data_IF_108445010761
#
_entry.id   IF_108445010761
#
_cell.length_a   1.000
_cell.length_b   1.000
_cell.length_c   1.000
_cell.angle_alpha   90.00
_cell.angle_beta   90.00
_cell.angle_gamma   90.00
#
_symmetry.space_group_name_H-M   'P 1'
#
loop_
_entity.id
_entity.type
_entity.pdbx_description
1 polymer ?
#
# COMPACT_ATOMS: atom_id res chain seq x y z
N UNK A 1 -64.29 74.04 48.51
CA UNK A 1 -63.96 74.67 47.14
C UNK A 1 -62.97 73.65 47.10
N UNK A 2 -62.51 72.74 46.20
CA UNK A 2 -61.47 72.31 45.67
C UNK A 2 -61.54 71.59 44.07
N UNK A 3 -61.18 71.90 43.48
CA UNK A 3 -61.95 71.59 42.04
C UNK A 3 -60.32 70.20 41.56
N UNK A 4 -60.79 68.94 41.39
CA UNK A 4 -60.01 67.74 41.32
C UNK A 4 -60.18 67.77 39.73
N UNK A 5 -59.09 68.35 38.82
CA UNK A 5 -59.15 68.01 37.17
C UNK A 5 -58.52 66.61 37.14
N UNK A 6 -59.37 65.29 36.35
CA UNK A 6 -59.26 64.41 35.83
C UNK A 6 -58.57 64.22 34.98
N UNK A 7 -57.22 63.57 34.79
CA UNK A 7 -56.74 63.92 33.34
C UNK A 7 -56.62 62.73 32.52
N UNK A 8 -57.77 62.19 31.56
CA UNK A 8 -57.04 60.91 31.57
C UNK A 8 -56.36 60.75 29.91
N UNK A 9 -55.19 59.79 30.26
CA UNK A 9 -53.95 59.64 29.36
C UNK A 9 -54.21 58.40 28.40
N UNK A 10 -54.64 58.72 27.36
CA UNK A 10 -54.13 57.49 26.10
C UNK A 10 -53.27 57.35 25.59
N UNK A 11 -53.11 55.51 25.58
CA UNK A 11 -52.12 55.11 25.64
C UNK A 11 -52.37 55.08 24.12
N UNK A 12 -51.59 55.06 23.44
CA UNK A 12 -51.18 54.75 21.43
C UNK A 12 -50.03 53.98 22.18
N UNK A 13 -50.48 52.88 21.59
CA UNK A 13 -49.75 51.35 21.56
C UNK A 13 -49.23 51.78 20.06
N UNK A 14 -48.02 51.51 19.58
CA UNK A 14 -47.66 50.99 18.17
C UNK A 14 -47.68 50.08 18.05
N UNK A 15 -48.14 49.39 16.93
CA UNK A 15 -48.84 48.55 15.72
C UNK A 15 -46.78 48.19 15.43
N UNK A 16 -46.27 47.29 15.82
CA UNK A 16 -45.08 46.68 15.26
C UNK A 16 -45.78 45.71 14.21
N UNK A 17 -45.25 46.07 12.92
CA UNK A 17 -45.47 45.64 11.66
C UNK A 17 -44.04 44.60 11.76
N UNK A 18 -44.29 43.33 12.28
CA UNK A 18 -43.14 42.21 12.39
C UNK A 18 -42.90 41.99 10.63
N UNK A 19 -42.15 42.74 10.29
CA UNK A 19 -40.85 42.14 8.88
C UNK A 19 -41.06 40.53 8.84
N UNK A 20 -41.77 39.82 8.41
CA UNK A 20 -40.89 38.00 8.26
C UNK A 20 -40.00 38.19 7.42
N UNK A 21 -38.68 37.78 8.14
CA UNK A 21 -37.84 37.69 7.10
C UNK A 21 -38.07 36.52 6.68
N UNK A 22 -38.38 35.92 5.37
CA UNK A 22 -38.69 34.97 4.51
C UNK A 22 -37.17 34.95 4.23
N UNK A 23 -36.48 33.86 4.79
CA UNK A 23 -35.06 33.26 4.25
C UNK A 23 -35.20 32.74 3.04
N UNK A 24 -34.71 33.72 2.36
CA UNK A 24 -34.36 32.66 0.81
C UNK A 24 -33.87 31.47 1.16
N UNK A 25 -34.67 30.26 0.65
CA UNK A 25 -34.44 29.25 0.44
C UNK A 25 -33.29 29.12 -0.91
N UNK A 26 -31.95 29.32 -0.53
CA UNK A 26 -30.87 29.06 -1.62
C UNK A 26 -31.01 27.72 -2.06
N UNK A 27 -30.69 28.40 -3.34
CA UNK A 27 -30.63 26.79 -3.83
C UNK A 27 -29.21 25.99 -3.39
N UNK A 28 -29.58 25.05 -3.57
CA UNK A 28 -28.35 23.71 -2.85
C UNK A 28 -27.42 23.73 -3.52
N UNK A 29 -26.28 24.73 -2.83
CA UNK A 29 -25.35 24.80 -3.54
C UNK A 29 -24.57 23.95 -3.70
N UNK A 30 -23.95 23.85 -5.11
CA UNK A 30 -23.45 23.04 -6.20
C UNK A 30 -21.98 22.81 -5.93
N UNK A 31 -21.77 21.15 -5.67
CA UNK A 31 -20.12 20.55 -5.14
C UNK A 31 -19.09 21.20 -6.09
N UNK A 32 -18.33 21.37 -5.83
CA UNK A 32 -17.03 22.43 -6.17
C UNK A 32 -16.35 21.05 -6.75
N UNK A 33 -16.60 20.30 -8.60
CA UNK A 33 -16.02 19.05 -8.46
C UNK A 33 -14.12 19.32 -8.71
N UNK A 34 -13.92 20.46 -8.34
CA UNK A 34 -12.15 20.51 -8.64
C UNK A 34 -11.79 20.33 -7.34
N UNK A 35 -12.68 21.07 -6.47
CA UNK A 35 -12.31 20.40 -5.11
C UNK A 35 -12.32 18.97 -4.93
N UNK A 36 -13.39 18.22 -5.31
CA UNK A 36 -13.25 16.69 -5.13
C UNK A 36 -11.91 15.93 -5.46
N UNK A 37 -11.50 16.92 -6.76
CA UNK A 37 -9.89 16.21 -7.43
C UNK A 37 -8.95 16.45 -6.08
N UNK A 38 -8.89 17.02 -5.31
CA UNK A 38 -7.86 17.52 -4.71
C UNK A 38 -8.18 16.77 -3.20
N UNK A 39 -9.29 16.43 -3.00
CA UNK A 39 -9.47 15.47 -1.76
C UNK A 39 -9.18 14.17 -2.34
N UNK A 40 -9.17 13.37 -3.29
CA UNK A 40 -8.65 12.55 -4.12
C UNK A 40 -7.19 12.27 -4.23
N UNK A 41 -6.70 13.60 -4.79
CA UNK A 41 -5.22 14.12 -4.57
C UNK A 41 -4.49 13.69 -3.40
N UNK A 42 -5.06 14.37 -2.24
CA UNK A 42 -4.60 14.01 -1.12
C UNK A 42 -4.50 13.06 -0.63
N UNK A 43 -5.44 12.25 -0.96
CA UNK A 43 -5.90 11.19 -0.57
C UNK A 43 -4.90 10.06 -0.82
N UNK A 44 -4.73 9.52 -2.01
CA UNK A 44 -3.83 9.03 -2.69
C UNK A 44 -1.91 9.52 -2.86
N UNK A 45 -1.95 10.48 -2.65
CA UNK A 45 -0.70 10.93 -2.25
C UNK A 45 -0.18 10.47 -0.31
N UNK A 46 -1.05 10.56 0.72
CA UNK A 46 -0.97 9.87 1.53
C UNK A 46 -0.99 8.15 1.60
N UNK A 47 -1.72 7.45 0.92
CA UNK A 47 -1.49 6.17 0.48
C UNK A 47 -0.37 5.51 -0.18
N UNK A 48 0.33 6.83 -1.19
CA UNK A 48 1.75 6.40 -1.50
C UNK A 48 2.63 6.96 -0.92
N UNK A 49 3.03 7.17 0.24
CA UNK A 49 3.47 7.94 1.14
C UNK A 49 5.11 6.92 1.76
N UNK A 50 4.47 5.02 1.45
CA UNK A 50 5.20 4.46 2.10
C UNK A 50 5.75 4.03 0.49
N UNK A 51 5.80 3.81 -0.48
CA UNK A 51 6.02 3.44 -1.86
C UNK A 51 7.61 3.52 -2.12
N UNK A 52 8.39 2.46 -2.21
CA UNK A 52 9.90 3.04 -2.52
C UNK A 52 10.12 3.56 -4.20
N UNK A 53 10.24 4.93 -4.12
CA UNK A 53 10.02 6.18 -4.95
C UNK A 53 9.47 7.22 -4.41
N UNK A 54 9.37 7.85 -6.01
CA UNK A 54 8.84 9.44 -6.35
C UNK A 54 7.14 9.15 -6.95
N UNK A 55 6.51 9.27 -5.97
CA UNK A 55 5.25 9.27 -5.96
C UNK A 55 4.53 10.50 -6.73
N UNK A 56 3.53 10.17 -7.83
CA UNK A 56 3.09 11.65 -8.46
C UNK A 56 1.72 10.81 -9.40
N UNK A 57 0.46 11.75 -8.63
CA UNK A 57 -0.84 11.59 -8.41
C UNK A 57 -0.83 12.31 -9.52
N UNK A 58 -1.93 11.57 -10.55
CA UNK A 58 -2.89 12.34 -11.88
C UNK A 58 -4.14 12.07 -11.24
N UNK A 59 -5.01 13.43 -11.35
CA UNK A 59 -6.40 12.67 -11.37
C UNK A 59 -7.41 13.28 -12.36
N UNK A 60 -8.45 12.22 -12.34
CA UNK A 60 -9.04 12.30 -14.00
C UNK A 60 -10.35 13.40 -13.78
N UNK A 61 -10.23 14.34 -14.50
CA UNK A 61 -11.31 15.31 -14.63
C UNK A 61 -13.03 14.57 -14.30
N UNK A 62 -13.60 14.75 -13.20
CA UNK A 62 -14.61 14.49 -13.44
C UNK A 62 -15.67 15.54 -14.73
N UNK A 63 -16.60 14.89 -14.99
CA UNK A 63 -17.77 15.64 -16.52
C UNK A 63 -18.38 16.68 -15.52
N UNK A 64 -18.27 17.83 -16.48
CA UNK A 64 -18.66 18.49 -16.41
C UNK A 64 -20.09 18.89 -16.01
N UNK A 65 -20.93 18.70 -16.45
CA UNK A 65 -22.03 18.07 -16.45
C UNK A 65 -22.70 17.47 -15.01
N UNK A 66 -21.62 16.56 -14.15
CA UNK A 66 -21.87 16.43 -13.00
C UNK A 66 -22.42 16.83 -12.32
N UNK A 67 -24.06 17.35 -11.49
CA UNK A 67 -24.20 18.36 -10.55
C UNK A 67 -24.39 17.33 -9.29
N UNK A 68 -23.72 17.65 -8.26
CA UNK A 68 -23.81 16.62 -6.83
C UNK A 68 -23.93 17.80 -5.83
N UNK A 69 -24.68 17.37 -5.27
CA UNK A 69 -25.10 18.74 -3.98
C UNK A 69 -23.68 19.28 -3.05
N UNK A 70 -23.64 20.57 -2.51
CA UNK A 70 -22.75 20.20 -1.87
C UNK A 70 -22.67 20.22 -0.46
N UNK A 71 -21.26 19.42 -0.42
CA UNK A 71 -20.80 18.54 0.62
C UNK A 71 -19.72 19.45 1.18
N UNK A 72 -20.03 19.43 2.92
CA UNK A 72 -19.21 20.11 3.70
C UNK A 72 -17.88 19.14 4.38
N UNK A 73 -18.19 17.90 4.01
CA UNK A 73 -16.64 16.83 4.73
C UNK A 73 -16.96 15.65 3.56
N UNK A 74 -16.30 15.72 2.41
CA UNK A 74 -16.42 14.69 1.12
C UNK A 74 -15.20 14.12 1.50
N UNK A 75 -15.31 12.74 1.92
CA UNK A 75 -14.08 11.77 2.29
C UNK A 75 -14.12 10.25 1.46
N UNK A 76 -13.08 10.71 1.06
CA UNK A 76 -12.19 9.70 -0.37
C UNK A 76 -12.09 8.39 0.74
N UNK A 77 -12.52 7.31 -0.24
CA UNK A 77 -12.11 5.63 -0.02
C UNK A 77 -11.62 4.90 -0.99
N UNK A 78 -11.10 4.03 -0.85
CA UNK A 78 -10.59 2.52 -1.71
C UNK A 78 -12.01 2.20 -1.18
N UNK A 79 -12.14 0.68 -2.10
CA UNK A 79 -12.20 -0.54 -2.25
C UNK A 79 -11.45 -1.45 -1.47
N UNK A 80 -12.05 -2.09 -1.02
CA UNK A 80 -10.86 -3.50 -0.44
C UNK A 80 -10.88 -4.27 -1.15
N UNK A 81 -8.79 -4.03 -1.38
CA UNK A 81 -8.18 -4.98 -2.47
C UNK A 81 -7.85 -3.62 -3.33
N UNK A 82 -8.39 -3.11 -3.59
CA UNK A 82 -7.42 -1.64 -4.48
C UNK A 82 -6.57 -1.37 -4.09
N UNK A 83 -5.55 -1.13 -5.80
CA UNK A 83 -3.95 -1.06 -5.65
C UNK A 83 -4.14 0.69 -5.12
N UNK A 84 -3.07 1.20 -4.54
CA UNK A 84 -2.76 2.79 -4.36
C UNK A 84 -2.23 3.12 -5.40
N UNK A 85 -1.28 2.50 -6.46
CA UNK A 85 -0.60 2.71 -7.55
C UNK A 85 -0.76 2.03 -8.98
N UNK A 86 -0.39 2.39 -9.96
CA UNK A 86 -1.04 2.71 -11.45
C UNK A 86 -2.76 2.80 -11.71
N UNK A 87 -3.21 2.80 -12.51
CA UNK A 87 -4.41 3.04 -12.48
C UNK A 87 -5.80 2.63 -11.55
N UNK A 88 -6.15 3.21 -10.89
CA UNK A 88 -7.14 3.20 -9.76
C UNK A 88 -8.12 4.34 -10.09
N UNK A 89 -9.06 3.92 -8.67
CA UNK A 89 -10.43 4.28 -8.53
C UNK A 89 -10.79 4.36 -7.42
N UNK A 90 -11.12 6.30 -7.24
CA UNK A 90 -11.13 6.59 -5.85
C UNK A 90 -12.71 7.24 -5.61
N UNK A 91 -13.37 6.18 -4.62
CA UNK A 91 -14.89 6.52 -4.31
C UNK A 91 -14.86 7.86 -3.58
N UNK A 92 -15.60 9.29 -3.46
CA UNK A 92 -15.46 9.94 -2.73
C UNK A 92 -17.14 10.08 -2.12
N UNK A 93 -17.60 10.18 -1.38
CA UNK A 93 -19.02 9.89 -0.27
C UNK A 93 -18.99 11.26 0.26
N UNK A 94 -20.37 11.55 0.65
CA UNK A 94 -20.70 12.79 1.60
C UNK A 94 -22.05 11.84 2.34
N UNK A 95 -21.83 12.35 3.42
CA UNK A 95 -22.80 11.33 4.43
C UNK A 95 -23.76 12.67 4.45
N UNK A 96 -23.34 13.96 5.10
CA UNK A 96 -24.16 15.43 5.05
C UNK A 96 -24.18 16.74 4.40
N UNK A 97 -24.77 17.80 4.01
CA UNK A 97 -26.32 17.36 4.27
C UNK A 97 -27.21 16.55 3.51
N UNK A 98 -26.20 16.00 2.31
CA UNK A 98 -27.12 15.40 1.70
C UNK A 98 -26.28 14.12 0.98
N UNK A 99 -26.47 12.57 1.26
CA UNK A 99 -25.74 11.61 0.69
C UNK A 99 -25.82 11.28 -0.70
N UNK A 100 -24.59 11.49 -1.27
CA UNK A 100 -24.16 11.05 -2.64
C UNK A 100 -22.58 10.28 -2.36
N UNK A 101 -22.61 9.21 -3.81
CA UNK A 101 -21.17 8.54 -3.41
C UNK A 101 -20.59 8.90 -5.33
N UNK A 102 -19.66 9.40 -5.56
CA UNK A 102 -18.79 9.45 -6.77
C UNK A 102 -17.59 8.69 -7.11
N UNK A 103 -16.96 8.38 -8.45
CA UNK A 103 -15.91 7.67 -8.52
C UNK A 103 -15.49 8.10 -9.17
N UNK A 104 -13.59 8.36 -8.99
CA UNK A 104 -13.14 9.45 -9.65
C UNK A 104 -11.55 8.32 -9.98
N UNK A 105 -11.58 8.61 -11.75
CA UNK A 105 -10.21 7.90 -12.12
C UNK A 105 -9.26 8.73 -11.36
N UNK A 106 -8.25 7.63 -11.55
CA UNK A 106 -7.03 8.29 -11.18
C UNK A 106 -5.73 7.21 -11.49
N UNK A 107 -4.97 8.41 -12.01
CA UNK A 107 -3.01 7.16 -12.00
C UNK A 107 -2.08 7.57 -10.89
N UNK A 108 -1.43 6.79 -10.49
CA UNK A 108 -0.19 6.92 -9.62
C UNK A 108 0.79 6.09 -10.13
N UNK A 109 1.81 7.16 -10.49
CA UNK A 109 2.87 6.68 -11.05
C UNK A 109 3.85 6.69 -9.99
N UNK A 110 4.63 5.45 -9.84
CA UNK A 110 6.06 5.56 -8.79
C UNK A 110 7.34 4.91 -9.40
N UNK A 111 7.69 7.04 -9.71
CA UNK A 111 9.10 6.43 -10.39
C UNK A 111 10.37 6.09 -9.02
N UNK A 112 10.84 4.91 -9.94
CA UNK A 112 11.79 4.29 -8.91
C UNK A 112 12.90 3.89 -9.53
N UNK A 113 13.99 3.00 -8.60
CA UNK A 113 15.23 2.04 -9.67
C UNK A 113 14.64 0.99 -9.23
N UNK A 114 14.66 -0.23 -10.44
CA UNK A 114 14.41 -1.33 -10.01
C UNK A 114 15.89 -2.11 -10.69
N UNK A 115 15.79 -3.34 -10.51
CA UNK A 115 16.86 -3.96 -11.28
C UNK A 115 16.78 -4.92 -11.63
N UNK A 116 17.51 -4.58 -13.10
CA UNK A 116 17.14 -5.19 -14.67
C UNK A 116 18.75 -6.10 -14.61
N UNK A 117 18.49 -7.34 -15.43
CA UNK A 117 19.16 -8.01 -16.44
C UNK A 117 20.31 -7.05 -16.97
N UNK A 118 21.29 -6.84 -17.06
CA UNK A 118 22.63 -6.18 -18.24
C UNK A 118 23.13 -7.25 -19.28
N UNK A 119 22.58 -8.87 -19.19
CA UNK A 119 22.93 -9.65 -20.29
C UNK A 119 21.30 -10.86 -19.61
N UNK A 120 21.66 -11.42 -21.23
CA UNK A 120 20.85 -12.23 -20.73
C UNK A 120 20.93 -13.27 -19.97
N UNK A 121 19.69 -13.13 -19.17
CA UNK A 121 20.38 -14.46 -17.97
C UNK A 121 19.50 -16.21 -18.69
N UNK A 122 19.90 -16.75 -18.12
CA UNK A 122 19.91 -18.19 -18.43
C UNK A 122 19.35 -18.89 -17.03
N UNK A 123 17.91 -19.46 -17.73
CA UNK A 123 16.87 -20.24 -16.39
C UNK A 123 18.22 -21.21 -15.30
N UNK A 124 17.83 -21.09 -14.64
CA UNK A 124 18.77 -22.03 -13.47
C UNK A 124 20.01 -21.62 -13.19
N UNK A 125 20.78 -20.51 -13.79
CA UNK A 125 22.10 -20.13 -13.48
C UNK A 125 21.99 -19.44 -12.30
N UNK A 126 23.17 -19.42 -11.77
CA UNK A 126 23.04 -18.23 -10.84
C UNK A 126 23.59 -16.74 -11.21
N UNK A 127 23.09 -16.09 -10.34
CA UNK A 127 23.37 -14.88 -10.86
C UNK A 127 24.11 -13.64 -10.22
N UNK A 128 25.22 -13.99 -11.21
CA UNK A 128 26.37 -12.81 -10.63
C UNK A 128 26.10 -11.04 -10.31
N UNK A 129 26.57 -10.48 -9.76
CA UNK A 129 26.16 -8.79 -9.62
C UNK A 129 26.59 -8.68 -10.85
N UNK A 130 27.62 -8.61 -12.00
CA UNK A 130 28.17 -8.11 -12.94
C UNK A 130 26.95 -8.21 -13.90
N UNK A 131 25.77 -9.03 -13.63
CA UNK A 131 25.09 -9.38 -14.82
C UNK A 131 23.48 -8.42 -14.39
N UNK A 132 23.90 -7.49 -13.84
CA UNK A 132 22.51 -7.07 -12.69
C UNK A 132 22.70 -5.60 -12.99
N UNK A 133 21.99 -4.49 -13.40
CA UNK A 133 21.95 -3.24 -13.58
C UNK A 133 20.67 -2.67 -12.83
N UNK A 134 21.00 -1.24 -12.19
CA UNK A 134 19.93 -0.39 -11.57
C UNK A 134 19.23 0.27 -12.61
N UNK A 135 18.28 0.20 -12.94
CA UNK A 135 17.15 1.30 -14.16
C UNK A 135 16.49 1.60 -13.45
N UNK A 136 16.20 3.10 -13.91
CA UNK A 136 14.92 4.05 -13.63
C UNK A 136 13.42 3.77 -14.47
N UNK A 137 12.55 3.88 -14.05
CA UNK A 137 11.10 3.56 -14.43
C UNK A 137 10.00 3.31 -13.54
N UNK A 138 8.91 3.43 -13.86
CA UNK A 138 7.78 3.73 -12.86
C UNK A 138 7.41 2.78 -12.82
N UNK A 139 7.64 2.30 -11.83
CA UNK A 139 7.16 0.79 -10.46
C UNK A 139 6.12 0.62 -10.86
N UNK A 140 4.98 1.69 -10.85
CA UNK A 140 3.59 1.15 -11.15
C UNK A 140 3.29 0.66 -12.01
N UNK A 141 3.82 0.73 -13.31
CA UNK A 141 3.42 0.18 -14.96
C UNK A 141 4.08 -1.46 -14.66
N UNK A 142 4.93 -1.13 -13.69
CA UNK A 142 6.21 -2.63 -13.81
C UNK A 142 5.17 -4.47 -13.46
N UNK A 143 5.15 -5.34 -13.60
CA UNK A 143 5.20 -6.50 -12.75
C UNK A 143 5.42 -6.28 -11.42
N UNK A 144 4.08 -7.13 -10.74
CA UNK A 144 4.35 -7.19 -9.10
C UNK A 144 5.46 -7.88 -8.70
N UNK A 145 5.88 -7.11 -7.82
CA UNK A 145 7.32 -8.11 -7.19
C UNK A 145 8.30 -7.43 -7.98
N UNK A 146 8.63 -6.62 -8.75
CA UNK A 146 9.71 -6.27 -9.26
C UNK A 146 11.02 -6.22 -8.15
N UNK A 147 11.83 -6.41 -8.38
CA UNK A 147 13.18 -6.33 -7.37
C UNK A 147 13.74 -4.84 -7.50
N UNK A 148 14.05 -4.33 -6.72
CA UNK A 148 14.61 -2.97 -6.12
C UNK A 148 15.69 -3.05 -5.40
N UNK A 149 16.32 -4.04 -5.25
CA UNK A 149 17.76 -4.01 -4.48
C UNK A 149 18.26 -5.30 -4.94
N UNK A 150 19.38 -4.88 -5.12
CA UNK A 150 20.07 -6.19 -5.99
C UNK A 150 20.58 -7.06 -4.99
N UNK A 151 21.02 -7.00 -3.82
CA UNK A 151 20.75 -8.19 -3.14
C UNK A 151 20.29 -8.94 -2.75
N UNK A 152 18.93 -8.87 -3.16
CA UNK A 152 17.48 -9.74 -3.33
C UNK A 152 17.47 -10.65 -4.61
N UNK A 153 18.72 -10.58 -5.70
CA UNK A 153 18.90 -11.48 -6.92
C UNK A 153 20.45 -12.21 -6.37
N UNK A 154 20.93 -11.73 -6.68
CA UNK A 154 22.73 -12.18 -5.97
C UNK A 154 22.88 -13.66 -5.49
N UNK A 155 23.14 -14.36 -6.04
CA UNK A 155 23.51 -15.62 -5.88
C UNK A 155 21.89 -17.03 -5.96
N UNK A 156 20.81 -15.96 -5.91
CA UNK A 156 19.52 -16.92 -6.70
C UNK A 156 19.93 -17.34 -8.27
N UNK A 157 19.21 -17.77 -8.41
CA UNK A 157 19.10 -18.35 -10.12
C UNK A 157 17.28 -18.10 -10.85
N UNK A 158 17.34 -17.46 -11.64
CA UNK A 158 16.18 -17.03 -12.27
C UNK A 158 15.78 -19.03 -12.73
N UNK A 159 14.53 -18.32 -12.22
CA UNK A 159 12.58 -20.02 -12.80
C UNK A 159 12.78 -19.46 -14.21
N UNK A 160 13.24 -18.45 -15.52
CA UNK A 160 12.99 -18.04 -16.18
C UNK A 160 14.13 -17.53 -17.14
N UNK A 161 14.01 -17.65 -18.41
CA UNK A 161 15.14 -16.88 -19.63
C UNK A 161 14.74 -15.58 -19.54
N UNK A 162 15.82 -14.62 -19.16
CA UNK A 162 15.47 -13.00 -19.14
C UNK A 162 16.56 -12.12 -20.69
N UNK A 163 15.98 -11.78 -21.06
CA UNK A 163 16.66 -10.98 -21.59
C UNK A 163 17.24 -9.25 -21.38
N UNK A 164 18.31 -8.91 -21.64
CA UNK A 164 19.14 -8.15 -21.22
C UNK A 164 18.30 -6.53 -21.32
N UNK A 165 17.79 -6.22 -20.25
CA UNK A 165 16.96 -5.25 -19.97
C UNK A 165 15.96 -5.52 -19.03
N UNK A 166 15.77 -7.01 -19.31
CA UNK A 166 14.34 -7.69 -18.73
C UNK A 166 14.22 -7.42 -17.66
N UNK A 167 13.29 -6.76 -16.57
CA UNK A 167 12.69 -6.56 -15.16
C UNK A 167 13.37 -7.68 -14.28
N UNK A 168 13.66 -7.89 -13.49
CA UNK A 168 13.94 -9.11 -12.16
C UNK A 168 12.86 -9.28 -11.39
N UNK A 169 12.37 -10.15 -11.26
CA UNK A 169 11.25 -10.40 -10.60
C UNK A 169 11.17 -11.23 -9.15
N UNK A 170 11.06 -11.16 -7.81
CA UNK A 170 10.81 -11.66 -7.15
C UNK A 170 10.77 -13.46 -6.99
N UNK A 171 9.09 -13.20 -7.18
CA UNK A 171 8.44 -14.66 -7.35
C UNK A 171 9.45 -15.77 -8.76
N UNK A 172 10.07 -15.05 -9.31
CA UNK A 172 10.83 -15.53 -10.62
C UNK A 172 12.26 -16.11 -10.33
N UNK A 173 12.83 -15.70 -8.86
CA UNK A 173 14.04 -16.00 -8.51
C UNK A 173 13.52 -17.39 -7.33
N UNK A 174 14.74 -18.54 -7.55
CA UNK A 174 14.54 -18.93 -6.74
C UNK A 174 16.57 -18.94 -5.96
N UNK A 175 16.37 -19.33 -4.62
CA UNK A 175 17.43 -19.17 -3.66
C UNK A 175 17.96 -20.64 -3.96
N UNK A 176 19.36 -20.95 -4.43
CA UNK A 176 20.14 -22.05 -4.23
C UNK A 176 19.82 -22.63 -2.86
N UNK A 177 19.80 -24.45 -3.05
CA UNK A 177 19.63 -24.85 -1.66
C UNK A 177 21.17 -25.28 -0.61
N UNK A 178 20.43 -24.69 0.56
CA UNK A 178 22.07 -24.87 1.35
C UNK A 178 22.11 -25.76 2.14
N UNK A 179 20.97 -26.52 2.22
CA UNK A 179 20.63 -27.71 2.61
C UNK A 179 19.93 -28.69 1.67
N UNK A 180 20.15 -29.71 1.29
CA UNK A 180 19.72 -30.77 0.25
C UNK A 180 18.56 -31.61 1.04
N UNK A 181 17.35 -32.63 0.35
CA UNK A 181 16.89 -33.17 1.20
C UNK A 181 18.06 -34.86 1.20
N UNK A 182 17.92 -35.41 2.52
CA UNK A 182 18.65 -36.47 2.80
C UNK A 182 20.42 -36.39 3.11
N UNK A 183 20.27 -34.31 2.64
CA UNK A 183 22.21 -34.46 3.26
C UNK A 183 21.95 -34.50 5.10
N UNK A 184 23.39 -34.88 5.83
CA UNK A 184 23.79 -34.85 7.21
C UNK A 184 24.05 -32.62 7.29
N UNK A 185 23.24 -32.93 8.45
CA UNK A 185 23.01 -31.42 8.66
C UNK A 185 23.74 -31.39 10.04
N UNK A 186 24.41 -29.96 10.26
CA UNK A 186 24.21 -29.86 11.54
C UNK A 186 23.37 -28.44 12.58
N UNK A 187 22.74 -29.46 13.10
CA UNK A 187 21.66 -28.71 14.17
C UNK A 187 22.19 -28.20 15.38
N UNK A 188 21.65 -26.68 15.11
CA UNK A 188 22.40 -25.73 16.44
C UNK A 188 21.23 -25.04 16.95
N UNK A 189 21.20 -25.15 18.36
CA UNK A 189 20.16 -24.54 19.25
C UNK A 189 20.67 -23.75 20.48
N UNK A 190 21.05 -22.64 20.50
CA UNK A 190 21.26 -21.18 21.10
C UNK A 190 20.11 -21.12 22.01
N UNK A 191 20.62 -20.61 23.30
CA UNK A 191 19.58 -20.06 24.40
C UNK A 191 20.58 -19.25 24.97
N UNK A 192 20.12 -18.76 26.59
CA UNK A 192 20.86 -17.77 27.71
C UNK A 192 21.64 -19.03 28.13
N UNK A 193 22.91 -18.40 27.93
CA UNK A 193 23.80 -19.15 28.46
C UNK A 193 24.26 -20.57 27.89
N UNK A 194 24.08 -21.13 26.97
CA UNK A 194 23.63 -22.42 26.15
C UNK A 194 24.10 -22.80 25.03
N UNK A 195 24.37 -23.19 23.94
CA UNK A 195 25.41 -23.76 22.85
C UNK A 195 25.04 -24.98 22.55
N UNK A 196 23.65 -25.72 21.84
CA UNK A 196 23.75 -27.19 22.02
C UNK A 196 24.16 -27.80 20.62
N UNK A 197 24.70 -28.61 19.98
CA UNK A 197 24.73 -29.41 18.48
C UNK A 197 24.09 -30.24 18.08
N UNK A 198 23.56 -30.90 17.16
CA UNK A 198 23.77 -32.88 17.39
C UNK A 198 23.44 -32.36 15.71
N UNK A 199 23.79 -33.90 14.87
CA UNK A 199 23.50 -34.17 13.33
C UNK A 199 22.26 -34.89 13.57
N UNK A 200 21.61 -33.97 12.10
CA UNK A 200 20.60 -34.42 11.82
C UNK A 200 20.30 -34.80 10.40
N UNK A 201 19.44 -35.36 9.80
CA UNK A 201 19.48 -35.56 7.78
C UNK A 201 17.89 -35.07 7.88
N UNK A 202 18.60 -33.87 6.63
CA UNK A 202 17.65 -33.07 6.05
C UNK A 202 16.17 -33.88 5.37
N UNK A 203 14.92 -33.41 5.67
CA UNK A 203 13.83 -34.25 5.14
C UNK A 203 13.48 -33.63 3.60
N UNK A 204 13.80 -31.90 3.86
CA UNK A 204 13.76 -31.57 2.74
C UNK A 204 14.58 -30.59 2.05
N UNK A 205 14.74 -29.76 0.77
CA UNK A 205 15.51 -29.05 0.04
C UNK A 205 15.27 -27.62 0.61
N UNK A 206 15.94 -26.62 1.33
CA UNK A 206 15.68 -25.35 1.80
C UNK A 206 16.95 -24.42 1.63
N UNK A 207 16.63 -23.28 0.68
CA UNK A 207 17.76 -22.12 0.64
C UNK A 207 17.83 -21.12 2.09
N UNK A 208 19.34 -20.49 2.23
CA UNK A 208 19.02 -20.10 2.94
C UNK A 208 18.08 -19.18 3.86
N UNK A 209 17.85 -19.03 5.04
CA UNK A 209 17.16 -18.15 5.65
C UNK A 209 15.96 -19.05 5.48
N UNK A 210 15.52 -20.26 5.01
CA UNK A 210 14.31 -21.40 4.89
C UNK A 210 13.90 -21.87 5.75
N UNK A 211 13.19 -22.39 6.14
CA UNK A 211 12.53 -23.20 7.27
C UNK A 211 12.88 -24.95 6.51
N UNK A 212 13.64 -25.68 7.24
CA UNK A 212 13.78 -27.05 6.36
C UNK A 212 13.37 -27.85 8.12
N UNK A 213 13.05 -29.10 7.80
CA UNK A 213 12.93 -29.73 8.52
C UNK A 213 13.58 -31.16 8.52
N UNK A 214 14.18 -31.30 9.81
CA UNK A 214 15.61 -32.47 9.40
C UNK A 214 14.97 -33.42 11.07
N UNK A 215 15.62 -34.90 10.53
CA UNK A 215 15.11 -36.03 11.03
C UNK A 215 16.42 -36.11 12.09
N UNK A 216 16.62 -36.25 13.28
CA UNK A 216 17.65 -36.72 14.16
C UNK A 216 17.51 -38.38 14.27
N UNK A 217 18.64 -38.83 14.58
CA UNK A 217 18.92 -40.29 14.72
C UNK A 217 17.95 -41.16 15.55
N UNK A 218 17.38 -40.55 16.39
CA UNK A 218 16.60 -41.00 17.53
C UNK A 218 15.31 -40.95 16.83
N UNK A 219 14.95 -40.55 15.30
CA UNK A 219 13.90 -40.35 15.08
C UNK A 219 12.77 -38.50 14.95
N UNK A 220 13.21 -37.95 15.98
CA UNK A 220 12.28 -37.08 16.15
C UNK A 220 12.31 -35.94 15.02
N UNK A 221 11.39 -35.38 14.10
CA UNK A 221 11.44 -34.11 13.71
C UNK A 221 11.52 -33.05 14.38
N UNK A 222 12.58 -32.11 13.71
CA UNK A 222 12.35 -30.56 14.09
C UNK A 222 12.63 -30.20 13.16
N UNK A 223 12.32 -28.66 13.19
CA UNK A 223 12.23 -27.05 12.40
C UNK A 223 12.99 -26.41 13.07
N UNK A 224 14.00 -25.79 11.79
CA UNK A 224 14.84 -25.02 12.28
C UNK A 224 14.98 -23.68 10.74
N UNK A 225 15.41 -22.91 10.78
CA UNK A 225 15.80 -22.27 9.69
C UNK A 225 17.51 -22.67 9.00
N UNK A 226 17.01 -22.92 7.98
CA UNK A 226 18.61 -23.47 7.22
C UNK A 226 19.79 -22.15 6.77
N UNK A 227 20.86 -22.46 7.10
CA UNK A 227 21.96 -21.34 7.14
C UNK A 227 22.74 -22.05 5.93
N UNK A 228 24.01 -21.42 5.51
CA UNK A 228 24.95 -21.83 4.81
C UNK A 228 25.75 -22.87 5.45
N UNK A 229 26.56 -23.79 4.97
CA UNK A 229 27.18 -25.03 5.61
C UNK A 229 26.41 -25.60 5.50
N UNK A 230 25.35 -26.03 5.64
CA UNK A 230 24.66 -27.32 6.02
C UNK A 230 24.06 -27.22 7.61
N UNK A 231 24.11 -25.60 8.21
CA UNK A 231 23.40 -25.35 9.27
C UNK A 231 22.01 -25.54 9.15
N UNK A 232 21.10 -25.76 10.22
CA UNK A 232 19.93 -25.44 10.38
C UNK A 232 19.88 -24.55 12.21
N UNK A 233 19.61 -23.90 12.22
CA UNK A 233 19.03 -23.18 13.22
C UNK A 233 17.45 -23.14 13.93
N UNK A 234 17.63 -23.94 15.48
CA UNK A 234 16.82 -24.42 16.14
C UNK A 234 16.51 -23.20 16.90
N UNK A 235 14.88 -22.39 16.69
CA UNK A 235 14.47 -21.20 17.51
C UNK A 235 13.30 -21.94 18.17
N UNK A 236 13.45 -21.87 19.60
CA UNK A 236 12.59 -22.56 20.48
C UNK A 236 11.72 -20.79 21.04
#
# INVERSE_FOLDING_TARGET
MNFTFLAALLLTAPLALAQGIVARQGMPAVQNLAALRTVVEHYLQGQSAGLAGKASVEVRALDPRTSLPACADPQAFQQPGARAWGNTTVGVRCTAPTAWTVYIQAKVSVQGEYVAAAVPLAQGQPIDPSQLVLMKGDLAAMPNGVVTDMAQAIGRSSTVSLAAGAPLRLDALRSKPVVQQGQLVRVVSSGEGFRVSAEARAIGNAGEGQVVQVRTPAGAILSGIAKAGGLVEVVF
#
